data_IF_580985510751
#
_entry.id   IF_580985510751
#
_cell.length_a   1.000
_cell.length_b   1.000
_cell.length_c   1.000
_cell.angle_alpha   90.00
_cell.angle_beta   90.00
_cell.angle_gamma   90.00
#
_symmetry.space_group_name_H-M   'P 1'
#
loop_
_entity.id
_entity.type
_entity.pdbx_description
1 polymer ?
#
# COMPACT_ATOMS: atom_id res chain seq x y z
N UNK A 1 -15.56 30.07 -27.72
CA UNK A 1 -15.58 30.10 -25.93
C UNK A 1 -14.61 30.67 -25.95
N UNK A 2 -15.20 31.62 -24.43
CA UNK A 2 -13.90 32.46 -23.61
C UNK A 2 -13.15 31.81 -22.93
N UNK A 3 -11.82 31.72 -22.61
CA UNK A 3 -10.90 30.76 -21.73
C UNK A 3 -11.54 31.68 -20.66
N UNK A 4 -12.53 31.38 -19.66
CA UNK A 4 -12.47 31.91 -18.53
C UNK A 4 -10.88 30.93 -17.56
N UNK A 5 -10.27 32.78 -17.16
CA UNK A 5 -9.12 32.25 -16.89
C UNK A 5 -9.73 31.85 -15.24
N UNK A 6 -8.62 30.69 -14.92
CA UNK A 6 -9.67 29.88 -13.42
C UNK A 6 -8.69 30.30 -12.16
N UNK A 7 -7.41 31.45 -12.66
CA UNK A 7 -6.25 31.83 -11.71
C UNK A 7 -5.68 30.53 -11.53
N UNK A 8 -5.34 29.54 -11.77
CA UNK A 8 -4.25 28.72 -11.87
C UNK A 8 -2.95 29.36 -12.19
N UNK A 9 -1.97 29.09 -11.81
CA UNK A 9 -0.71 29.63 -12.17
C UNK A 9 -0.06 28.33 -13.27
N UNK A 10 -0.68 26.84 -12.96
CA UNK A 10 -0.13 26.53 -14.43
C UNK A 10 -1.66 26.04 -15.71
N UNK A 11 -1.83 26.57 -16.26
CA UNK A 11 -2.16 26.66 -17.41
C UNK A 11 -2.54 25.05 -18.23
N UNK A 12 -3.46 24.62 -17.72
CA UNK A 12 -3.54 23.14 -18.20
C UNK A 12 -5.01 22.80 -18.24
N UNK A 13 -5.17 21.52 -19.41
CA UNK A 13 -6.34 21.08 -19.54
C UNK A 13 -6.54 19.95 -19.14
N UNK A 14 -8.08 20.01 -18.05
CA UNK A 14 -8.58 18.63 -17.51
C UNK A 14 -9.29 18.19 -18.63
N UNK A 15 -9.27 16.95 -18.82
CA UNK A 15 -10.30 16.07 -19.16
C UNK A 15 -10.68 15.07 -17.82
N UNK A 16 -12.10 15.46 -17.94
CA UNK A 16 -12.64 14.60 -17.08
C UNK A 16 -13.51 13.35 -17.32
N UNK A 17 -13.09 12.16 -17.48
CA UNK A 17 -14.30 10.71 -17.12
C UNK A 17 -15.22 10.40 -16.09
N UNK A 18 -16.39 10.45 -16.55
CA UNK A 18 -17.38 9.96 -15.48
C UNK A 18 -18.20 8.42 -16.08
N UNK A 19 -17.85 7.68 -14.75
CA UNK A 19 -18.24 6.42 -14.85
C UNK A 19 -19.71 5.80 -14.10
N UNK A 20 -20.32 5.75 -15.01
CA UNK A 20 -21.86 4.88 -13.99
C UNK A 20 -21.46 3.87 -13.75
N UNK A 21 -21.48 4.28 -11.91
CA UNK A 21 -21.48 2.17 -11.52
C UNK A 21 -22.62 1.96 -11.12
N UNK A 22 -23.23 1.21 -11.50
CA UNK A 22 -24.54 -0.15 -10.92
C UNK A 22 -24.41 -1.03 -10.17
N UNK A 23 -25.33 -1.72 -9.78
CA UNK A 23 -25.13 -2.83 -8.95
C UNK A 23 -24.43 -4.02 -9.73
N UNK A 24 -24.76 -3.96 -11.45
CA UNK A 24 -23.80 -4.83 -12.57
C UNK A 24 -22.34 -5.20 -12.27
N UNK A 25 -21.60 -4.43 -11.63
CA UNK A 25 -20.19 -4.23 -11.40
C UNK A 25 -20.22 -3.83 -9.68
N UNK A 26 -20.78 -4.74 -9.13
CA UNK A 26 -20.62 -5.52 -7.44
C UNK A 26 -19.87 -6.15 -7.71
N UNK A 27 -18.83 -7.40 -8.60
CA UNK A 27 -18.95 -8.46 -8.58
C UNK A 27 -17.49 -7.78 -8.38
N UNK A 28 -16.72 -7.31 -9.48
CA UNK A 28 -15.85 -6.49 -9.68
C UNK A 28 -14.91 -5.85 -8.91
N UNK A 29 -15.85 -5.15 -7.62
CA UNK A 29 -15.55 -4.33 -6.94
C UNK A 29 -15.54 -4.67 -5.26
N UNK A 30 -16.30 -6.07 -5.39
CA UNK A 30 -15.60 -7.10 -4.14
C UNK A 30 -14.64 -7.55 -4.39
N UNK A 31 -14.18 -7.87 -5.78
CA UNK A 31 -12.60 -8.98 -5.77
C UNK A 31 -11.59 -7.89 -5.37
N UNK A 32 -11.75 -6.53 -6.08
CA UNK A 32 -11.25 -4.78 -5.70
C UNK A 32 -10.82 -5.56 -4.29
N UNK A 33 -11.89 -5.20 -3.29
CA UNK A 33 -11.75 -5.51 -1.85
C UNK A 33 -11.69 -6.48 -1.18
N UNK A 34 -11.45 -7.57 -2.04
CA UNK A 34 -10.45 -8.86 -1.74
C UNK A 34 -9.10 -9.15 -1.65
N UNK A 35 -8.58 -8.26 -2.69
CA UNK A 35 -7.02 -8.34 -3.39
C UNK A 35 -6.89 -7.15 -2.54
N UNK A 36 -7.56 -6.28 -1.72
CA UNK A 36 -6.92 -5.24 -0.50
C UNK A 36 -7.06 -6.06 0.80
N UNK A 37 -7.95 -6.41 1.20
CA UNK A 37 -8.21 -7.40 2.04
C UNK A 37 -7.02 -8.57 2.73
N UNK A 38 -7.12 -9.45 1.48
CA UNK A 38 -5.65 -10.38 1.56
C UNK A 38 -4.57 -9.81 1.13
N UNK A 39 -4.29 -8.25 1.59
CA UNK A 39 -2.79 -7.97 0.78
C UNK A 39 -2.47 -8.07 -0.51
N UNK A 40 -3.35 -8.98 -1.48
CA UNK A 40 -2.82 -9.28 -2.85
C UNK A 40 -2.04 -7.75 -3.66
N UNK A 41 -1.57 -7.92 -4.36
CA UNK A 41 -1.40 -6.89 -5.06
C UNK A 41 -2.21 -7.24 -6.34
N UNK A 42 -2.49 -6.37 -7.14
CA UNK A 42 -2.89 -6.37 -8.61
C UNK A 42 -3.86 -4.62 -9.49
N UNK A 43 -3.08 -4.97 -10.60
CA UNK A 43 -3.66 -3.35 -10.93
C UNK A 43 -5.14 -3.29 -11.30
N UNK A 44 -5.79 -2.13 -10.91
CA UNK A 44 -7.23 -2.06 -11.36
C UNK A 44 -6.82 -1.36 -13.02
N UNK A 45 -7.73 -1.31 -13.55
CA UNK A 45 -7.25 -1.07 -14.82
C UNK A 45 -9.33 -0.17 -15.36
N UNK A 46 -8.96 1.08 -15.82
CA UNK A 46 -9.60 1.96 -16.41
C UNK A 46 -9.49 2.03 -18.04
N UNK A 47 -10.36 1.07 -18.27
CA UNK A 47 -10.00 1.09 -20.12
C UNK A 47 -11.23 2.38 -20.49
N UNK A 48 -10.53 3.62 -21.46
CA UNK A 48 -11.25 5.05 -21.83
C UNK A 48 -11.84 4.64 -22.90
N UNK A 49 -11.18 3.66 -24.22
CA UNK A 49 -11.68 3.28 -25.24
C UNK A 49 -13.02 3.59 -25.59
N UNK A 50 -14.03 2.45 -24.68
CA UNK A 50 -15.63 2.42 -24.93
C UNK A 50 -15.98 3.79 -24.59
N UNK A 51 -15.76 4.77 -23.79
CA UNK A 51 -15.87 6.16 -23.82
C UNK A 51 -15.70 6.91 -24.62
N UNK A 52 -14.79 6.73 -25.16
CA UNK A 52 -14.07 7.90 -26.26
C UNK A 52 -14.54 7.22 -27.43
N UNK A 53 -14.92 6.23 -28.12
CA UNK A 53 -15.56 6.36 -29.30
C UNK A 53 -16.38 6.70 -29.62
N UNK A 54 -17.22 7.59 -28.71
CA UNK A 54 -18.58 8.10 -28.80
C UNK A 54 -18.44 9.51 -29.10
N UNK A 55 -17.43 10.10 -28.57
CA UNK A 55 -17.17 11.64 -28.08
C UNK A 55 -16.29 11.96 -29.22
N UNK A 56 -15.21 11.47 -29.76
CA UNK A 56 -14.30 12.18 -30.92
C UNK A 56 -14.20 11.79 -32.00
N UNK A 57 -14.46 12.73 -33.11
CA UNK A 57 -14.60 12.46 -34.50
C UNK A 57 -12.54 12.61 -34.85
N UNK A 58 -12.12 10.89 -34.75
CA UNK A 58 -10.79 10.79 -34.67
C UNK A 58 -10.11 9.50 -34.28
N UNK A 59 -8.90 10.03 -34.63
CA UNK A 59 -8.21 8.31 -34.16
C UNK A 59 -7.97 8.08 -33.21
N UNK A 60 -8.67 6.97 -32.37
CA UNK A 60 -8.63 6.56 -31.23
C UNK A 60 -7.42 5.31 -30.71
N UNK A 61 -6.72 5.76 -29.86
CA UNK A 61 -5.50 4.97 -29.55
C UNK A 61 -6.03 3.99 -29.28
N UNK A 62 -5.86 2.84 -30.10
CA UNK A 62 -5.92 1.40 -29.37
C UNK A 62 -4.96 0.65 -27.98
N UNK A 63 -5.55 0.27 -27.54
CA UNK A 63 -4.96 -0.16 -25.79
C UNK A 63 -4.83 -2.03 -26.19
N UNK A 64 -3.39 -2.06 -26.54
CA UNK A 64 -2.88 -3.16 -27.20
C UNK A 64 -2.16 -3.72 -25.24
N UNK A 65 -3.32 -4.12 -24.28
CA UNK A 65 -2.63 -4.98 -23.13
C UNK A 65 -1.82 -6.41 -23.66
N UNK A 66 -0.77 -6.52 -22.45
CA UNK A 66 -0.43 -7.44 -23.19
C UNK A 66 -1.33 -9.12 -22.98
N UNK A 67 -1.30 -9.99 -23.75
CA UNK A 67 -2.42 -11.18 -23.92
C UNK A 67 -1.85 -12.36 -22.42
N UNK A 68 -0.68 -11.54 -21.82
CA UNK A 68 -0.03 -12.87 -20.83
C UNK A 68 -0.54 -12.31 -19.34
N UNK A 69 -1.62 -11.80 -19.71
CA UNK A 69 -2.22 -11.51 -17.96
C UNK A 69 -3.48 -11.45 -17.44
N UNK A 70 -3.46 -12.99 -16.55
CA UNK A 70 -4.62 -13.22 -15.94
C UNK A 70 -5.72 -12.19 -15.11
N UNK A 71 -6.92 -11.83 -15.96
CA UNK A 71 -7.72 -10.97 -15.26
C UNK A 71 -8.34 -11.95 -14.02
N UNK A 72 -8.49 -10.90 -12.95
CA UNK A 72 -8.90 -11.82 -11.95
C UNK A 72 -10.69 -11.30 -11.67
N UNK A 73 -11.22 -10.16 -12.38
CA UNK A 73 -11.89 -9.96 -12.41
C UNK A 73 -12.18 -8.69 -13.83
N UNK A 74 -13.44 -8.46 -14.14
CA UNK A 74 -13.68 -7.31 -15.14
C UNK A 74 -15.26 -7.42 -15.90
N UNK A 75 -15.42 -6.07 -16.26
CA UNK A 75 -16.82 -5.89 -17.06
C UNK A 75 -16.30 -4.76 -17.75
N UNK A 76 -17.42 -4.79 -19.26
CA UNK A 76 -16.84 -3.47 -20.16
C UNK A 76 -16.65 -1.84 -19.34
N UNK A 77 -15.28 -1.72 -20.08
CA UNK A 77 -14.44 -0.50 -19.65
C UNK A 77 -13.49 -0.52 -18.35
N UNK A 78 -13.76 -1.81 -17.46
CA UNK A 78 -13.09 -1.86 -16.01
C UNK A 78 -12.27 -3.23 -16.24
N UNK A 79 -11.58 -3.55 -15.44
CA UNK A 79 -10.82 -4.78 -14.95
C UNK A 79 -9.85 -4.95 -13.74
N UNK A 80 -9.92 -5.90 -13.26
CA UNK A 80 -9.03 -6.12 -12.19
C UNK A 80 -7.68 -7.62 -12.88
N UNK A 81 -6.47 -7.27 -12.91
CA UNK A 81 -5.77 -7.66 -13.65
C UNK A 81 -4.22 -8.69 -12.45
N UNK A 82 -3.90 -9.20 -12.80
CA UNK A 82 -2.67 -9.95 -11.65
C UNK A 82 -1.59 -8.50 -11.70
N UNK A 83 -1.24 -8.32 -11.30
CA UNK A 83 0.51 -7.17 -10.73
C UNK A 83 1.73 -7.47 -11.71
N UNK A 84 1.88 -6.15 -12.70
CA UNK A 84 2.83 -6.23 -13.61
C UNK A 84 2.51 -5.87 -14.91
N UNK A 85 1.15 -4.94 -14.61
CA UNK A 85 0.98 -4.54 -16.41
C UNK A 85 1.49 -3.05 -16.11
N UNK A 86 2.55 -3.19 -17.80
CA UNK A 86 2.95 -2.41 -17.98
C UNK A 86 1.81 -2.47 -19.19
N UNK A 87 0.94 -1.45 -19.14
CA UNK A 87 0.69 -0.37 -20.06
C UNK A 87 1.35 0.31 -21.11
N UNK A 88 1.50 -1.05 -22.22
CA UNK A 88 2.25 0.05 -23.81
C UNK A 88 1.03 0.83 -24.84
N UNK A 89 1.56 2.15 -24.58
CA UNK A 89 0.11 3.06 -25.43
C UNK A 89 0.85 2.72 -26.25
N UNK A 90 0.45 2.59 -27.78
CA UNK A 90 1.18 2.63 -29.19
C UNK A 90 0.93 3.86 -29.76
N UNK A 91 0.10 5.07 -29.71
CA UNK A 91 -0.07 6.30 -30.20
C UNK A 91 0.26 7.66 -29.30
N UNK A 92 1.16 8.42 -29.82
CA UNK A 92 1.89 9.14 -29.11
C UNK A 92 0.86 10.92 -29.67
N UNK A 93 -0.36 10.46 -30.27
CA UNK A 93 -1.05 11.57 -30.82
C UNK A 93 -1.68 12.15 -29.94
N UNK A 94 -2.86 11.08 -28.82
CA UNK A 94 -3.44 11.34 -27.99
C UNK A 94 -3.38 11.92 -27.13
N UNK A 95 -3.85 13.10 -26.82
CA UNK A 95 -3.92 14.10 -25.62
C UNK A 95 -4.41 12.96 -24.68
N UNK A 96 -5.21 12.16 -24.78
CA UNK A 96 -5.83 11.37 -23.63
C UNK A 96 -4.95 9.55 -23.73
N UNK A 97 -4.84 9.65 -22.54
CA UNK A 97 -4.13 8.07 -22.33
C UNK A 97 -5.18 7.01 -22.93
N UNK A 98 -5.41 5.73 -23.35
CA UNK A 98 -6.27 5.23 -23.85
C UNK A 98 -7.03 4.24 -22.28
N UNK A 99 -6.15 3.99 -21.36
CA UNK A 99 -6.43 2.94 -20.24
C UNK A 99 -5.47 4.04 -18.98
N UNK A 100 -6.06 3.96 -17.67
CA UNK A 100 -5.34 4.62 -16.49
C UNK A 100 -5.33 3.27 -15.60
N UNK A 101 -4.15 2.89 -15.01
CA UNK A 101 -3.79 2.03 -14.52
C UNK A 101 -3.60 2.53 -12.85
N UNK A 102 -4.17 1.71 -11.98
CA UNK A 102 -4.15 1.94 -10.19
C UNK A 102 -3.58 0.97 -9.90
N UNK A 103 -1.92 0.61 -9.26
CA UNK A 103 -1.80 -0.36 -8.50
C UNK A 103 -2.29 -0.42 -7.20
N UNK A 104 -3.41 -1.51 -7.32
CA UNK A 104 -3.86 -1.72 -5.71
C UNK A 104 -2.59 -2.59 -4.99
N UNK A 105 -1.73 -1.60 -4.37
CA UNK A 105 -0.93 -2.00 -3.21
C UNK A 105 -1.59 -2.13 -1.86
N UNK A 106 -1.70 -2.65 -1.16
CA UNK A 106 -2.15 -2.56 0.33
C UNK A 106 -0.44 -1.85 1.25
N UNK A 107 -0.96 -0.63 1.73
CA UNK A 107 0.10 -0.59 2.30
C UNK A 107 0.36 -1.01 3.22
N UNK A 108 1.89 -1.33 3.43
CA UNK A 108 2.40 -2.39 4.34
C UNK A 108 2.26 -2.24 5.69
N UNK A 109 2.15 -2.98 6.54
CA UNK A 109 1.49 -2.71 8.11
C UNK A 109 3.25 -2.01 8.75
N UNK A 110 2.99 -1.41 9.91
CA UNK A 110 4.33 -1.01 10.78
C UNK A 110 4.55 -1.20 11.38
N UNK A 111 4.70 -2.82 11.68
CA UNK A 111 5.20 -3.07 13.23
C UNK A 111 6.42 -2.72 13.99
N UNK A 112 5.63 -2.29 15.18
CA UNK A 112 6.24 -1.64 16.55
C UNK A 112 6.55 -2.83 17.28
N UNK A 113 8.13 -3.10 17.26
CA UNK A 113 8.55 -4.04 18.35
C UNK A 113 9.00 -3.00 19.92
N UNK A 114 7.81 -3.27 21.04
CA UNK A 114 8.40 -2.66 22.22
C UNK A 114 8.10 -1.82 22.27
N UNK A 115 6.42 -2.07 22.71
CA UNK A 115 5.38 -0.82 22.76
C UNK A 115 5.47 -0.04 24.58
N UNK A 116 6.94 0.05 25.09
CA UNK A 116 7.09 0.92 26.19
C UNK A 116 6.92 2.36 25.83
N UNK A 117 7.02 3.48 26.62
CA UNK A 117 7.06 4.99 26.64
C UNK A 117 7.60 5.04 25.18
N UNK A 118 8.67 5.12 24.19
CA UNK A 118 8.93 5.42 23.18
C UNK A 118 8.22 4.63 22.57
N UNK A 119 7.81 3.85 21.83
CA UNK A 119 7.26 3.06 21.31
C UNK A 119 5.62 3.19 20.93
N UNK A 120 5.21 3.20 22.12
CA UNK A 120 3.66 3.86 22.34
C UNK A 120 3.78 5.22 22.15
N UNK A 121 4.75 5.77 21.93
CA UNK A 121 4.31 7.59 21.44
C UNK A 121 4.98 7.23 19.79
N UNK A 122 5.59 6.78 19.57
CA UNK A 122 5.71 6.58 18.15
C UNK A 122 4.68 5.92 17.41
N UNK A 123 4.16 4.62 18.19
CA UNK A 123 3.07 4.50 17.48
C UNK A 123 1.54 5.33 17.06
N UNK A 124 1.57 6.26 18.47
CA UNK A 124 0.45 7.03 18.21
C UNK A 124 0.53 8.39 17.24
N UNK A 125 2.03 8.33 16.95
CA UNK A 125 2.67 9.68 15.71
C UNK A 125 2.17 8.72 14.17
N UNK A 126 2.78 7.92 14.10
CA UNK A 126 2.73 6.97 13.10
C UNK A 126 0.96 6.51 12.77
N UNK A 127 0.09 6.47 13.75
CA UNK A 127 -1.11 6.04 13.51
C UNK A 127 -1.86 7.20 12.76
N UNK A 128 -1.40 8.84 13.54
CA UNK A 128 -2.16 10.31 13.15
C UNK A 128 -1.49 10.49 11.65
N UNK A 129 -0.16 9.65 11.63
CA UNK A 129 -0.18 10.01 10.25
C UNK A 129 -0.58 9.28 8.98
N UNK A 130 -1.64 8.21 9.61
CA UNK A 130 -2.51 7.15 8.65
C UNK A 130 -1.55 5.88 8.21
N UNK A 131 -0.62 5.56 9.04
CA UNK A 131 0.29 4.50 9.38
C UNK A 131 -0.86 3.29 9.40
N UNK A 132 -0.59 2.06 9.38
CA UNK A 132 -1.22 0.92 9.68
C UNK A 132 -0.61 0.56 10.77
N UNK A 133 -0.52 0.94 12.29
CA UNK A 133 0.62 -0.01 12.81
C UNK A 133 0.16 -1.19 13.87
N UNK A 134 0.89 -1.93 13.59
CA UNK A 134 0.95 -3.36 14.63
C UNK A 134 1.53 -2.82 15.87
N UNK A 135 1.36 -3.03 16.87
CA UNK A 135 1.86 -2.70 17.94
C UNK A 135 1.89 -4.18 18.57
N UNK A 136 3.72 -4.38 18.88
CA UNK A 136 3.87 -5.45 19.42
C UNK A 136 4.84 -5.65 20.88
N UNK A 137 4.58 -6.37 21.71
CA UNK A 137 5.28 -6.65 22.88
C UNK A 137 5.21 -7.74 23.52
N UNK A 138 5.95 -8.11 24.29
CA UNK A 138 5.85 -9.53 25.08
C UNK A 138 5.56 -9.15 26.63
N UNK A 139 4.79 -7.74 26.80
CA UNK A 139 4.01 -7.57 28.19
C UNK A 139 2.36 -7.16 27.70
N UNK A 140 1.94 -8.10 28.20
CA UNK A 140 0.14 -7.75 27.98
C UNK A 140 -0.26 -6.34 28.79
N UNK A 141 0.84 -5.27 29.62
CA UNK A 141 0.01 -4.02 30.59
C UNK A 141 0.82 -3.13 29.35
N UNK A 142 1.23 -2.87 27.92
CA UNK A 142 1.96 -2.25 27.45
C UNK A 142 0.80 -2.24 25.76
N UNK A 143 0.12 -2.81 25.71
CA UNK A 143 -0.39 -3.44 24.59
C UNK A 143 -2.39 -2.97 25.19
N UNK A 144 -2.81 -1.73 25.83
CA UNK A 144 -3.90 -1.73 26.04
C UNK A 144 -4.59 -0.31 25.39
N UNK A 145 -5.52 -0.47 24.95
CA UNK A 145 -6.25 0.43 23.94
C UNK A 145 -6.18 1.79 24.34
N UNK A 146 -5.45 2.42 25.74
CA UNK A 146 -5.56 3.46 26.59
C UNK A 146 -3.89 3.50 26.23
N UNK A 147 -2.86 2.65 26.20
CA UNK A 147 -1.96 2.92 26.33
C UNK A 147 -1.30 3.41 24.48
N UNK A 148 -1.80 2.40 23.72
CA UNK A 148 -1.70 2.26 21.96
C UNK A 148 -2.53 2.54 21.84
N UNK A 149 -3.63 4.01 21.53
CA UNK A 149 -4.82 4.01 21.24
C UNK A 149 -4.84 3.98 19.55
N UNK A 150 -5.81 3.60 18.78
CA UNK A 150 -5.94 3.74 17.28
C UNK A 150 -5.19 2.90 16.76
N UNK A 151 -3.95 1.91 16.70
CA UNK A 151 -3.58 1.18 16.38
C UNK A 151 -4.20 -0.18 15.40
N UNK A 152 -3.72 -0.51 14.54
CA UNK A 152 -4.52 -1.47 13.56
C UNK A 152 -5.03 -2.74 14.22
N UNK A 153 -3.51 -3.21 15.40
CA UNK A 153 -3.72 -4.40 16.30
C UNK A 153 -2.54 -4.59 17.14
N UNK A 154 -2.61 -5.18 17.71
CA UNK A 154 -1.74 -5.20 19.14
C UNK A 154 -1.88 -6.78 19.47
N UNK A 155 -0.75 -7.35 19.47
CA UNK A 155 0.14 -8.90 19.43
C UNK A 155 0.98 -9.01 20.57
N UNK A 156 0.33 -9.94 21.43
CA UNK A 156 1.41 -10.03 22.28
C UNK A 156 2.54 -11.00 21.95
N UNK A 157 3.57 -11.34 21.68
CA UNK A 157 4.95 -11.58 20.86
C UNK A 157 5.85 -12.10 21.91
N UNK A 158 6.09 -13.40 21.33
CA UNK A 158 7.62 -14.23 21.95
C UNK A 158 8.60 -13.41 20.86
N UNK A 159 9.22 -12.48 21.32
CA UNK A 159 10.54 -11.96 20.54
C UNK A 159 11.29 -12.72 19.59
N UNK A 160 11.56 -13.94 20.69
CA UNK A 160 12.38 -15.13 20.05
C UNK A 160 11.89 -15.56 18.56
N UNK A 161 10.39 -16.04 18.43
CA UNK A 161 9.63 -16.80 17.46
C UNK A 161 8.82 -16.10 17.38
N UNK A 162 8.75 -15.00 16.34
CA UNK A 162 7.74 -13.59 15.57
C UNK A 162 7.24 -14.20 14.47
N UNK A 163 7.88 -15.63 13.68
CA UNK A 163 7.54 -15.75 12.32
C UNK A 163 5.71 -16.16 11.83
N UNK A 164 5.06 -16.84 12.58
CA UNK A 164 3.50 -17.07 12.33
C UNK A 164 2.51 -16.05 12.82
N UNK A 165 3.48 -14.92 14.48
CA UNK A 165 2.83 -14.01 15.27
C UNK A 165 3.24 -13.09 14.38
N UNK A 166 3.98 -12.66 13.88
CA UNK A 166 4.32 -11.49 12.64
C UNK A 166 4.46 -11.82 11.38
N UNK A 167 3.95 -12.21 10.49
CA UNK A 167 4.15 -12.49 9.08
C UNK A 167 4.82 -10.92 8.12
N UNK A 168 5.91 -10.62 8.46
CA UNK A 168 6.96 -9.50 8.32
C UNK A 168 7.07 -9.51 6.47
N UNK A 169 6.49 -8.69 5.95
CA UNK A 169 6.75 -9.13 4.32
C UNK A 169 7.43 -7.73 3.69
N UNK A 170 8.12 -7.82 2.46
CA UNK A 170 8.61 -7.14 1.28
C UNK A 170 8.13 -5.47 1.82
N UNK A 171 7.01 -4.69 1.98
CA UNK A 171 6.35 -3.76 1.83
C UNK A 171 5.96 -3.19 2.93
N UNK A 172 6.02 -4.03 4.56
CA UNK A 172 6.46 -3.73 5.53
C UNK A 172 7.20 -2.75 6.55
N UNK A 173 6.84 -2.27 7.37
CA UNK A 173 8.01 -1.32 8.09
C UNK A 173 8.21 -1.96 9.22
N UNK A 174 9.27 -2.20 9.83
CA UNK A 174 9.46 -2.71 11.61
C UNK A 174 10.14 -1.38 12.24
N UNK A 175 9.84 -0.96 13.16
CA UNK A 175 10.43 -0.63 14.73
C UNK A 175 11.31 -1.16 15.37
N UNK A 176 12.12 -1.34 16.06
CA UNK A 176 12.29 -1.62 17.20
C UNK A 176 12.58 -1.19 17.89
N UNK A 177 12.26 -0.87 19.67
CA UNK A 177 12.38 -0.27 20.48
C UNK A 177 11.94 -1.15 21.91
N UNK A 178 12.03 -2.36 22.31
CA UNK A 178 12.17 -3.23 23.17
C UNK A 178 13.06 -2.69 24.10
N UNK A 179 12.43 -3.54 25.11
CA UNK A 179 13.42 -2.56 26.85
C UNK A 179 14.33 -3.38 26.86
N UNK A 180 15.22 -4.42 26.45
CA UNK A 180 16.17 -4.96 26.05
C UNK A 180 17.25 -5.46 25.14
N UNK A 181 18.15 -4.97 25.09
CA UNK A 181 19.68 -5.75 24.08
C UNK A 181 19.30 -6.87 23.45
N UNK A 182 18.98 -7.85 23.88
CA UNK A 182 18.40 -9.13 23.52
C UNK A 182 17.68 -9.21 23.09
N UNK A 183 16.50 -8.28 23.17
CA UNK A 183 15.22 -9.18 22.62
C UNK A 183 15.35 -8.05 21.65
N UNK A 184 15.75 -6.77 21.40
CA UNK A 184 16.12 -5.94 20.32
C UNK A 184 16.84 -7.02 19.06
N UNK A 185 18.04 -7.68 19.07
CA UNK A 185 19.09 -8.94 18.54
C UNK A 185 17.88 -10.03 18.05
N UNK A 186 17.45 -10.42 18.36
CA UNK A 186 16.59 -11.69 18.22
C UNK A 186 15.14 -10.93 17.18
N UNK A 187 14.79 -9.95 17.41
CA UNK A 187 13.78 -8.89 16.03
C UNK A 187 14.05 -8.70 15.52
N UNK A 188 15.32 -7.60 15.31
CA UNK A 188 16.10 -7.45 14.21
C UNK A 188 17.02 -9.04 13.34
N UNK A 189 17.16 -9.41 13.70
CA UNK A 189 17.93 -10.86 12.85
C UNK A 189 16.43 -11.50 12.19
N UNK A 190 15.54 -11.66 12.53
CA UNK A 190 13.97 -12.28 12.17
C UNK A 190 13.71 -11.34 11.15
N UNK A 191 13.43 -9.97 11.93
CA UNK A 191 12.78 -8.46 10.69
C UNK A 191 13.69 -8.61 9.37
N UNK A 192 14.99 -8.68 9.06
CA UNK A 192 15.90 -8.87 8.45
C UNK A 192 15.82 -9.90 7.41
N UNK A 193 15.32 -11.08 7.67
CA UNK A 193 15.26 -12.40 6.75
C UNK A 193 13.72 -12.35 5.87
N UNK A 194 13.11 -11.27 6.37
CA UNK A 194 11.54 -11.06 5.56
C UNK A 194 11.93 -10.18 4.69
N UNK A 195 13.12 -9.21 4.92
CA UNK A 195 13.40 -8.42 4.05
C UNK A 195 12.37 -6.83 4.02
N UNK A 196 12.18 -6.63 5.42
CA UNK A 196 10.88 -5.22 5.00
C UNK A 196 11.30 -4.24 4.35
N UNK A 197 10.62 -3.35 3.78
CA UNK A 197 11.17 -1.74 3.07
C UNK A 197 11.41 -0.89 3.87
N UNK A 198 11.35 -1.28 5.36
CA UNK A 198 12.31 -0.29 6.31
C UNK A 198 12.20 -1.09 7.95
N UNK A 199 13.15 -0.99 8.24
CA UNK A 199 13.58 -1.83 9.83
C UNK A 199 14.74 -0.68 10.24
N UNK A 200 13.77 0.12 11.44
CA UNK A 200 14.82 0.70 12.30
C UNK A 200 14.82 0.50 13.36
N UNK A 201 15.55 0.39 14.30
CA UNK A 201 16.12 0.04 15.55
C UNK A 201 16.92 0.94 16.44
N UNK A 202 15.69 1.23 17.36
CA UNK A 202 16.20 2.53 18.52
C UNK A 202 17.28 2.04 19.16
N UNK A 203 18.30 2.71 19.31
CA UNK A 203 19.14 2.56 20.70
C UNK A 203 20.45 3.24 20.87
N UNK A 204 21.40 3.43 21.69
CA UNK A 204 22.69 4.27 21.90
C UNK A 204 23.51 3.66 20.83
N UNK A 205 24.32 4.62 20.49
CA UNK A 205 25.45 4.58 19.37
C UNK A 205 26.35 2.88 19.91
N UNK A 206 26.12 2.78 20.94
CA UNK A 206 27.19 1.34 21.32
C UNK A 206 25.93 0.10 21.37
N UNK A 207 24.42 0.22 21.84
CA UNK A 207 23.64 -0.25 21.44
C UNK A 207 23.97 -0.85 19.69
N UNK A 208 23.56 0.48 18.86
CA UNK A 208 23.35 0.40 17.03
C UNK A 208 24.91 -0.12 16.80
N UNK A 209 26.14 0.07 17.06
CA UNK A 209 27.21 -0.74 16.78
C UNK A 209 27.64 -2.08 17.52
N UNK A 210 27.09 -2.57 18.18
CA UNK A 210 26.92 -3.93 18.83
C UNK A 210 25.79 -4.47 18.06
N UNK A 211 24.70 -4.25 17.57
CA UNK A 211 23.78 -4.88 16.12
C UNK A 211 24.41 -5.08 14.85
N UNK A 212 25.41 -4.17 14.48
CA UNK A 212 25.89 -4.28 13.35
C UNK A 212 27.13 -5.34 13.27
N UNK A 213 27.62 -5.33 14.79
CA UNK A 213 28.79 -6.43 13.99
C UNK A 213 28.34 -8.32 14.03
N UNK A 214 26.73 -8.21 14.22
CA UNK A 214 26.22 -9.47 14.37
C UNK A 214 25.58 -9.86 13.08
#
# INVERSE_FOLDING_TARGET
>A
GENSDTGMICGGAICLCYLHLDATKAPLFQSVADVLAYRRIGDFVIDFEPFIANALEGDVAEYHGEESRRTIAGCPGLSLVEEGSKATYTNAASEIPPAHIETLCPEGLTYIFGCGHVGAATARVLTAAGFAVVACDDRPGTLTPDWVPGVYDRRLVDYKNLGEQCPIGPRDLVVVATAGHKSDIDVVIQAMRAKPAYLGCLGSRRKTAFVRAR
#
